data_IF_193430047246
#
_entry.id   IF_193430047246
#
_cell.length_a   1.000
_cell.length_b   1.000
_cell.length_c   1.000
_cell.angle_alpha   90.00
_cell.angle_beta   90.00
_cell.angle_gamma   90.00
#
_symmetry.space_group_name_H-M   'P 1'
#
loop_
_entity.id
_entity.type
_entity.pdbx_description
1 polymer ?
#
# COMPACT_ATOMS: atom_id res chain seq x y z
N UNK A 1 8.32 -42.19 30.32
CA UNK A 1 8.93 -40.80 29.84
C UNK A 1 9.07 -41.91 28.36
N UNK A 2 7.74 -41.00 27.38
CA UNK A 2 7.83 -41.14 26.36
C UNK A 2 8.12 -39.82 25.17
N UNK A 3 9.47 -40.06 24.13
CA UNK A 3 9.53 -39.23 23.42
C UNK A 3 9.25 -39.28 22.07
N UNK A 4 7.59 -38.45 22.32
CA UNK A 4 6.81 -38.67 20.65
C UNK A 4 6.51 -37.55 20.61
N UNK A 5 6.28 -35.98 21.15
CA UNK A 5 6.01 -34.77 20.79
C UNK A 5 6.72 -34.04 19.92
N UNK A 6 7.75 -34.40 19.54
CA UNK A 6 8.62 -33.45 18.39
C UNK A 6 8.60 -33.75 16.91
N UNK A 7 7.69 -34.97 16.84
CA UNK A 7 7.62 -35.49 15.13
C UNK A 7 6.32 -35.06 14.08
N UNK A 8 5.38 -34.33 15.19
CA UNK A 8 3.91 -34.07 14.72
C UNK A 8 3.91 -32.10 14.09
N UNK A 9 4.79 -31.89 14.41
CA UNK A 9 5.22 -30.26 13.83
C UNK A 9 5.67 -30.35 12.19
N UNK A 10 6.18 -31.38 11.82
CA UNK A 10 6.32 -31.45 9.89
C UNK A 10 5.86 -31.82 8.74
N UNK A 11 4.40 -32.02 9.19
CA UNK A 11 3.36 -32.69 8.54
C UNK A 11 2.23 -31.83 8.18
N UNK A 12 2.42 -30.75 8.23
CA UNK A 12 1.44 -29.61 8.02
C UNK A 12 1.61 -29.53 6.27
N UNK A 13 0.33 -29.42 5.16
CA UNK A 13 0.55 -29.06 4.10
C UNK A 13 1.03 -27.93 3.72
N UNK A 14 2.23 -27.67 3.10
CA UNK A 14 2.94 -26.35 3.09
C UNK A 14 1.54 -25.40 2.24
N UNK A 15 1.03 -24.71 3.23
CA UNK A 15 0.40 -23.85 2.77
C UNK A 15 0.78 -22.26 2.19
N UNK A 16 0.75 -22.64 0.50
CA UNK A 16 1.45 -21.50 0.17
C UNK A 16 0.39 -20.15 0.21
N UNK A 17 1.28 -19.38 0.83
CA UNK A 17 0.47 -18.26 1.05
C UNK A 17 0.74 -17.29 -0.05
N UNK A 18 -1.03 -16.52 -0.36
CA UNK A 18 -0.90 -15.79 -1.32
C UNK A 18 -1.11 -14.49 -0.96
N UNK A 19 -0.08 -13.45 -0.88
CA UNK A 19 -0.65 -11.95 -1.31
C UNK A 19 -0.98 -10.98 -2.59
N UNK A 20 -2.32 -10.47 -2.35
CA UNK A 20 -2.26 -9.64 -3.21
C UNK A 20 -2.63 -8.20 -2.70
N UNK A 21 -1.68 -7.18 -3.72
CA UNK A 21 -1.39 -6.43 -3.42
C UNK A 21 -2.55 -5.62 -4.07
N UNK A 22 -3.50 -3.93 -3.43
CA UNK A 22 -4.45 -3.31 -4.31
C UNK A 22 -3.67 -2.60 -4.55
N UNK A 23 -3.03 -1.76 -5.48
CA UNK A 23 -2.11 -0.63 -6.49
C UNK A 23 -1.22 -0.94 -6.45
N UNK A 24 -0.46 0.10 -6.95
CA UNK A 24 0.60 0.37 -7.87
C UNK A 24 1.96 0.89 -6.94
N UNK A 25 1.95 1.36 -6.07
CA UNK A 25 3.34 1.66 -5.25
C UNK A 25 4.72 1.13 -5.27
N UNK A 26 3.86 -0.07 -5.35
CA UNK A 26 5.44 -1.03 -5.52
C UNK A 26 6.01 -1.76 -7.34
N UNK A 27 4.76 -1.14 -8.32
CA UNK A 27 4.70 -1.65 -9.59
C UNK A 27 5.62 -1.57 -10.59
N UNK A 28 5.98 0.30 -10.12
CA UNK A 28 6.73 1.21 -10.80
C UNK A 28 8.22 1.15 -10.63
N UNK A 29 8.77 0.38 -10.23
CA UNK A 29 10.34 -0.48 -9.92
C UNK A 29 10.32 -0.90 -10.88
N UNK A 30 11.92 -0.32 -11.77
CA UNK A 30 12.33 -1.15 -12.50
C UNK A 30 12.93 -2.37 -11.90
N UNK A 31 12.66 -3.13 -11.09
CA UNK A 31 12.85 -4.62 -10.61
C UNK A 31 12.80 -5.69 -11.96
N UNK A 32 13.84 -5.91 -12.58
CA UNK A 32 14.19 -7.00 -13.25
C UNK A 32 12.96 -7.97 -12.97
N UNK A 33 11.93 -8.33 -14.00
CA UNK A 33 10.91 -9.82 -13.50
C UNK A 33 11.56 -10.52 -12.46
N UNK A 34 10.71 -10.08 -11.31
CA UNK A 34 11.05 -11.06 -10.38
C UNK A 34 11.89 -10.89 -8.72
N UNK A 35 12.18 -9.43 -9.00
CA UNK A 35 13.17 -8.97 -8.06
C UNK A 35 11.75 -8.26 -6.88
N UNK A 36 11.00 -7.75 -7.08
CA UNK A 36 9.85 -7.24 -6.33
C UNK A 36 9.10 -8.36 -5.78
N UNK A 37 8.87 -9.70 -6.14
CA UNK A 37 8.90 -10.76 -5.78
C UNK A 37 9.37 -11.53 -4.80
N UNK A 38 10.73 -11.31 -4.84
CA UNK A 38 12.23 -11.52 -4.01
C UNK A 38 12.07 -10.68 -3.18
N UNK A 39 12.16 -9.60 -3.31
CA UNK A 39 12.04 -8.56 -1.65
C UNK A 39 10.68 -8.88 -0.74
N UNK A 40 9.49 -9.06 -1.48
CA UNK A 40 8.50 -9.11 -0.73
C UNK A 40 8.35 -10.75 -0.10
N UNK A 41 8.67 -11.80 -0.54
CA UNK A 41 8.72 -13.10 -0.69
C UNK A 41 9.74 -13.71 -0.12
N UNK A 42 9.36 -14.29 1.26
CA UNK A 42 10.21 -15.09 2.12
C UNK A 42 11.35 -16.02 1.35
N UNK A 43 12.60 -16.64 1.34
CA UNK A 43 12.97 -17.35 0.73
C UNK A 43 12.77 -18.86 1.05
N UNK A 44 12.99 -20.29 0.09
CA UNK A 44 12.31 -20.92 -0.35
C UNK A 44 11.69 -22.24 1.02
N UNK A 45 11.41 -21.53 1.82
CA UNK A 45 10.92 -22.72 2.60
C UNK A 45 9.25 -22.46 3.04
N UNK A 46 9.04 -21.24 2.36
CA UNK A 46 7.20 -21.40 2.52
C UNK A 46 7.26 -19.99 1.22
N UNK A 47 7.20 -20.64 -0.20
CA UNK A 47 6.68 -19.85 -1.03
C UNK A 47 5.53 -19.08 -1.52
N UNK A 48 5.56 -17.35 -0.90
CA UNK A 48 4.13 -16.88 -1.21
C UNK A 48 4.24 -16.48 -2.39
N UNK A 49 3.07 -16.79 -3.17
CA UNK A 49 2.82 -16.13 -4.21
C UNK A 49 1.64 -14.45 -4.35
N UNK A 50 2.29 -13.93 -5.19
CA UNK A 50 2.28 -12.56 -5.08
C UNK A 50 1.57 -12.08 -6.17
N UNK A 51 0.38 -11.19 -6.39
CA UNK A 51 -0.86 -11.20 -7.51
C UNK A 51 -1.30 -9.95 -6.71
N UNK A 52 -0.25 -8.96 -8.16
CA UNK A 52 -0.79 -7.30 -7.77
C UNK A 52 -1.72 -6.96 -8.81
N UNK A 53 -2.84 -6.04 -8.44
CA UNK A 53 -4.08 -5.67 -8.80
C UNK A 53 -3.95 -3.69 -9.04
N UNK A 54 -3.79 -3.65 -9.99
CA UNK A 54 -3.45 -1.75 -10.40
C UNK A 54 -5.02 -1.02 -9.82
N UNK A 55 -5.17 -0.24 -9.18
CA UNK A 55 -6.00 0.85 -8.91
C UNK A 55 -7.17 0.94 -10.07
N UNK A 56 -6.94 1.19 -11.43
CA UNK A 56 -7.90 0.75 -12.41
C UNK A 56 -8.41 -0.26 -12.61
N UNK A 57 -7.73 -1.31 -13.06
CA UNK A 57 -8.09 -2.70 -12.62
C UNK A 57 -8.80 -3.12 -11.50
N UNK A 58 -8.77 -2.85 -10.30
CA UNK A 58 -9.23 -3.07 -9.54
C UNK A 58 -10.97 -2.32 -9.10
N UNK A 59 -11.09 -0.69 -9.68
CA UNK A 59 -11.84 -0.25 -9.93
C UNK A 59 -12.59 -0.17 -11.11
N UNK A 60 -12.46 -0.99 -11.52
CA UNK A 60 -13.20 -0.93 -13.33
C UNK A 60 -14.66 -1.02 -12.92
N UNK A 61 -15.53 0.14 -13.59
CA UNK A 61 -17.00 0.06 -13.46
C UNK A 61 -17.22 0.46 -12.46
N UNK A 62 -16.59 1.45 -11.41
CA UNK A 62 -17.54 1.30 -10.47
C UNK A 62 -17.39 0.18 -9.20
N UNK A 63 -16.95 -1.29 -9.30
CA UNK A 63 -17.09 -2.31 -9.03
C UNK A 63 -15.22 -2.52 -9.21
N UNK A 64 -15.37 -3.36 -7.75
CA UNK A 64 -13.84 -3.51 -7.06
C UNK A 64 -13.83 -5.09 -7.90
N UNK A 65 -12.78 -5.13 -8.83
CA UNK A 65 -12.42 -6.61 -9.27
C UNK A 65 -12.52 -8.13 -8.13
N UNK A 66 -12.82 -8.59 -8.72
CA UNK A 66 -13.03 -10.17 -7.60
C UNK A 66 -11.48 -10.15 -7.13
N UNK A 67 -11.19 -10.30 -5.32
CA UNK A 67 -10.08 -10.55 -4.95
C UNK A 67 -9.60 -12.06 -5.12
N UNK A 68 -8.76 -12.40 -6.13
CA UNK A 68 -8.29 -14.15 -6.07
C UNK A 68 -8.95 -15.27 -5.38
N UNK A 69 -9.50 -16.06 -5.44
CA UNK A 69 -9.42 -17.34 -4.39
C UNK A 69 -8.27 -17.48 -3.70
N UNK A 70 -8.45 -17.93 -2.92
CA UNK A 70 -7.21 -18.65 -2.03
C UNK A 70 -6.46 -17.50 -1.12
N UNK A 71 -6.59 -16.01 -1.72
CA UNK A 71 -5.77 -15.37 -1.06
C UNK A 71 -5.78 -15.49 0.32
N UNK A 72 -4.65 -15.29 1.09
CA UNK A 72 -4.42 -15.45 2.82
C UNK A 72 -3.81 -13.83 3.22
N UNK A 73 -3.39 -12.61 2.24
CA UNK A 73 -3.33 -11.84 3.22
C UNK A 73 -3.12 -10.71 1.83
N UNK A 74 -3.89 -9.41 2.20
CA UNK A 74 -3.78 -7.86 1.21
C UNK A 74 -3.20 -6.90 1.51
N UNK A 75 -2.73 -6.62 0.56
CA UNK A 75 -1.39 -4.91 0.95
C UNK A 75 -2.67 -3.61 0.39
N UNK A 76 -2.93 -2.77 0.87
CA UNK A 76 -3.43 -1.83 0.24
C UNK A 76 -2.46 -0.57 -0.19
N UNK A 77 -1.69 -0.52 -1.26
CA UNK A 77 -0.34 0.04 -1.39
C UNK A 77 -0.18 1.00 -2.78
N UNK A 78 -1.30 2.22 -2.63
CA UNK A 78 -1.42 3.02 -3.65
C UNK A 78 -0.33 4.07 -3.81
N UNK A 79 0.25 4.46 -5.01
CA UNK A 79 1.08 5.24 -5.45
C UNK A 79 1.01 6.45 -5.31
N UNK A 80 1.67 7.43 -4.68
CA UNK A 80 1.41 9.14 -4.55
C UNK A 80 1.49 9.90 -5.35
N UNK A 81 2.36 9.42 -6.75
CA UNK A 81 2.14 10.35 -7.53
C UNK A 81 1.13 9.77 -8.65
N UNK A 82 0.69 8.71 -8.79
CA UNK A 82 -0.79 8.37 -9.12
C UNK A 82 -1.87 9.46 -8.69
N UNK A 83 -1.60 9.15 -7.58
CA UNK A 83 -3.06 9.79 -6.48
C UNK A 83 -2.85 10.83 -6.95
N UNK A 84 -1.70 12.08 -7.04
CA UNK A 84 -1.54 13.62 -7.19
C UNK A 84 -2.03 13.54 -9.13
N UNK A 85 -1.23 12.82 -10.17
CA UNK A 85 -1.71 12.78 -11.55
C UNK A 85 -3.24 12.45 -11.67
N UNK A 86 -4.04 11.72 -10.87
CA UNK A 86 -5.28 11.45 -11.29
C UNK A 86 -5.93 12.52 -10.81
N UNK A 87 -6.46 13.63 -9.38
CA UNK A 87 -6.18 13.99 -8.89
C UNK A 87 -6.37 15.66 -9.68
N UNK A 88 -6.02 15.55 -10.61
CA UNK A 88 -5.65 17.21 -11.76
C UNK A 88 -5.21 18.10 -11.19
N UNK A 89 -4.99 18.14 -9.80
CA UNK A 89 -4.53 19.32 -8.94
C UNK A 89 -3.10 19.78 -9.40
N UNK A 90 -2.21 19.52 -10.17
CA UNK A 90 -0.95 19.87 -10.63
C UNK A 90 -1.43 20.74 -12.20
N UNK A 91 -2.43 20.47 -12.92
CA UNK A 91 -2.64 21.15 -13.75
C UNK A 91 -3.99 22.28 -13.71
N UNK A 92 -4.15 22.52 -12.80
CA UNK A 92 -5.14 23.60 -12.43
C UNK A 92 -4.44 24.79 -12.03
N UNK A 93 -5.47 25.81 -12.07
CA UNK A 93 -5.06 27.14 -11.58
C UNK A 93 -5.88 27.71 -10.74
N UNK A 94 -5.90 28.19 -9.93
CA UNK A 94 -6.83 28.85 -8.72
C UNK A 94 -7.03 30.07 -9.39
N UNK A 95 -8.25 30.51 -8.97
CA UNK A 95 -8.15 31.97 -9.43
C UNK A 95 -8.36 32.68 -7.99
N UNK A 96 -8.60 32.11 -7.05
CA UNK A 96 -8.74 32.47 -5.32
C UNK A 96 -7.72 31.17 -4.38
N UNK A 97 -8.20 31.69 -3.07
CA UNK A 97 -7.17 30.83 -2.22
C UNK A 97 -8.88 30.03 -1.92
N UNK A 98 -9.93 30.58 -2.00
CA UNK A 98 -11.28 29.15 -1.57
C UNK A 98 -11.41 28.53 -3.01
N UNK A 99 -11.17 29.09 -4.16
CA UNK A 99 -11.04 27.95 -5.18
C UNK A 99 -10.04 26.65 -5.20
N UNK A 100 -8.90 27.12 -4.94
CA UNK A 100 -7.78 26.51 -5.02
C UNK A 100 -8.10 25.49 -3.29
N UNK A 101 -8.51 25.83 -2.11
CA UNK A 101 -9.20 24.95 -0.71
C UNK A 101 -10.48 24.01 -1.56
N UNK A 102 -11.07 24.50 -2.22
CA UNK A 102 -12.43 23.95 -2.62
C UNK A 102 -11.98 22.63 -3.61
N UNK A 103 -11.04 22.92 -4.79
CA UNK A 103 -10.40 22.30 -5.65
C UNK A 103 -10.01 20.91 -4.61
N UNK A 104 -9.20 21.22 -3.84
CA UNK A 104 -8.20 20.26 -2.70
C UNK A 104 -9.05 19.45 -1.94
N UNK A 105 -10.28 20.07 -1.56
CA UNK A 105 -11.12 19.34 -1.18
C UNK A 105 -12.07 18.54 -1.90
N UNK A 106 -12.67 18.78 -3.11
CA UNK A 106 -12.85 17.66 -4.10
C UNK A 106 -12.43 16.64 -4.56
N UNK A 107 -11.19 16.65 -4.30
CA UNK A 107 -9.92 16.03 -4.84
C UNK A 107 -9.68 15.13 -3.59
N UNK A 108 -9.78 15.50 -2.49
CA UNK A 108 -9.23 14.37 -1.07
C UNK A 108 -10.88 13.88 -0.83
N UNK A 109 -12.05 14.28 -1.38
CA UNK A 109 -13.13 13.41 -1.32
C UNK A 109 -13.25 12.29 -2.66
N UNK A 110 -12.87 12.56 -3.63
CA UNK A 110 -12.56 11.39 -4.52
C UNK A 110 -12.07 10.53 -3.97
N UNK A 111 -10.47 10.53 -3.86
CA UNK A 111 -9.45 10.05 -3.06
C UNK A 111 -10.29 8.83 -2.36
N UNK A 112 -10.64 9.90 -1.23
CA UNK A 112 -11.52 8.78 -0.11
C UNK A 112 -12.53 8.12 -0.44
N UNK A 113 -13.13 8.03 -1.21
CA UNK A 113 -14.23 7.34 -1.83
C UNK A 113 -13.34 6.03 -2.65
N UNK A 114 -12.68 6.68 -3.60
CA UNK A 114 -11.89 5.70 -4.16
C UNK A 114 -11.01 4.67 -3.02
N UNK A 115 -10.74 5.15 -2.33
CA UNK A 115 -9.85 4.17 -1.14
C UNK A 115 -10.31 3.49 -0.06
N UNK A 116 -11.76 4.21 0.37
CA UNK A 116 -12.84 3.44 0.89
C UNK A 116 -13.35 2.03 0.25
N UNK A 117 -13.76 2.41 -1.50
CA UNK A 117 -14.09 1.15 -1.97
C UNK A 117 -12.91 -0.06 -1.92
N UNK A 118 -11.47 0.20 -2.06
CA UNK A 118 -10.18 -0.56 -2.10
C UNK A 118 -10.28 -1.64 -0.64
N UNK A 119 -10.60 -0.62 0.55
CA UNK A 119 -10.86 -1.20 2.11
C UNK A 119 -11.83 -1.87 2.28
N UNK A 120 -12.65 -1.60 1.72
CA UNK A 120 -14.39 -2.31 1.57
C UNK A 120 -14.10 -4.00 0.92
N UNK A 121 -13.58 -3.84 -0.10
CA UNK A 121 -12.91 -5.32 -0.94
C UNK A 121 -12.36 -6.05 -0.45
N UNK A 122 -11.14 -5.32 0.49
CA UNK A 122 -9.88 -6.29 1.14
C UNK A 122 -10.46 -6.79 2.48
N UNK A 123 -11.52 -5.39 2.90
CA UNK A 123 -12.19 -6.43 4.69
C UNK A 123 -12.92 -7.39 4.46
N UNK A 124 -13.69 -7.35 2.94
CA UNK A 124 -15.32 -8.51 2.50
C UNK A 124 -14.57 -9.75 2.69
N UNK A 125 -12.90 -9.47 2.04
CA UNK A 125 -12.23 -11.01 1.57
C UNK A 125 -11.75 -11.69 3.28
N UNK A 126 -12.34 -11.25 4.14
CA UNK A 126 -11.83 -11.49 5.83
C UNK A 126 -10.43 -12.17 5.91
N UNK A 127 -9.01 -11.58 5.29
CA UNK A 127 -8.09 -11.81 5.30
C UNK A 127 -7.22 -10.64 6.15
N UNK A 128 -5.88 -11.05 7.09
CA UNK A 128 -5.25 -10.07 7.39
C UNK A 128 -4.72 -9.29 6.27
N UNK A 129 -5.15 -7.95 6.68
CA UNK A 129 -5.11 -6.91 5.65
C UNK A 129 -3.78 -5.50 6.04
N UNK A 130 -3.15 -5.01 5.56
CA UNK A 130 -2.40 -3.64 5.96
C UNK A 130 -2.69 -3.27 4.85
N UNK A 131 -2.52 -1.30 5.57
CA UNK A 131 -3.07 -0.19 4.56
C UNK A 131 -1.65 0.23 4.64
N UNK A 132 -0.94 1.11 3.37
CA UNK A 132 -0.11 1.47 3.59
C UNK A 132 -0.26 3.61 2.98
N UNK A 133 0.60 4.16 3.84
CA UNK A 133 0.15 5.83 3.75
C UNK A 133 0.84 5.58 2.10
N UNK A 134 0.50 7.07 1.76
CA UNK A 134 1.01 7.29 -0.06
C UNK A 134 2.45 7.92 0.35
N UNK A 135 3.80 7.56 -0.58
CA UNK A 135 5.12 7.85 -0.28
C UNK A 135 4.66 9.32 -0.79
N UNK A 136 6.02 10.21 -0.29
CA UNK A 136 5.99 11.34 -0.67
C UNK A 136 6.32 11.32 -1.86
N UNK A 137 5.56 12.28 -2.58
CA UNK A 137 6.23 12.83 -4.32
C UNK A 137 7.09 13.67 -4.26
N UNK A 138 8.39 14.02 -4.52
CA UNK A 138 9.63 14.66 -4.70
C UNK A 138 9.57 15.60 -6.05
N UNK A 139 8.46 16.29 -6.40
CA UNK A 139 8.89 16.97 -7.89
C UNK A 139 9.82 18.16 -7.89
N UNK A 140 10.59 18.38 -8.77
CA UNK A 140 11.46 19.47 -8.87
C UNK A 140 11.39 20.79 -9.23
N UNK A 141 9.99 20.96 -9.64
CA UNK A 141 8.92 22.59 -10.07
C UNK A 141 8.78 22.41 -7.93
N UNK A 142 9.41 23.53 -7.52
CA UNK A 142 8.83 23.59 -6.06
C UNK A 142 7.25 24.45 -5.61
N UNK A 143 6.83 24.68 -7.12
CA UNK A 143 5.26 24.94 -6.74
C UNK A 143 4.48 23.92 -6.60
N UNK A 144 4.38 22.78 -7.62
CA UNK A 144 4.19 21.32 -7.91
C UNK A 144 4.68 20.86 -6.50
N UNK A 145 5.95 20.85 -6.26
CA UNK A 145 5.79 19.94 -5.03
C UNK A 145 5.31 20.71 -3.75
N UNK A 146 5.08 21.77 -3.35
CA UNK A 146 4.20 22.32 -2.30
C UNK A 146 2.53 21.63 -2.92
N UNK A 147 2.13 21.68 -3.69
CA UNK A 147 0.96 21.46 -4.26
C UNK A 147 0.73 20.28 -3.77
N UNK A 148 2.04 19.32 -4.37
CA UNK A 148 1.69 17.72 -3.58
C UNK A 148 1.66 16.94 -2.26
N UNK A 149 3.00 17.84 -1.88
CA UNK A 149 3.04 17.61 -0.53
C UNK A 149 1.68 17.93 0.65
N UNK A 150 1.40 19.36 0.14
CA UNK A 150 0.09 19.16 0.95
C UNK A 150 -0.96 18.24 0.72
N UNK A 151 -1.09 18.01 -0.54
CA UNK A 151 -2.35 17.24 -1.24
C UNK A 151 -2.35 16.11 -0.56
N UNK A 152 -1.20 14.93 -0.33
CA UNK A 152 -0.61 14.05 0.02
C UNK A 152 -0.60 13.67 1.45
N UNK A 153 -0.37 15.33 2.35
CA UNK A 153 -0.96 14.99 3.65
C UNK A 153 -2.16 14.76 4.04
N UNK A 154 -3.25 15.76 3.37
CA UNK A 154 -4.86 15.26 3.41
C UNK A 154 -5.06 14.26 2.39
N UNK A 155 -4.79 13.48 1.72
CA UNK A 155 -5.13 12.26 1.29
C UNK A 155 -4.47 11.21 2.50
N UNK A 156 -3.28 11.10 2.97
CA UNK A 156 -2.68 10.53 4.16
C UNK A 156 -3.48 10.47 5.63
N UNK A 157 -3.93 11.72 5.64
CA UNK A 157 -5.01 11.93 7.18
C UNK A 157 -6.20 10.98 6.94
N UNK A 158 -6.96 11.08 5.48
CA UNK A 158 -7.98 10.33 5.18
C UNK A 158 -7.72 8.80 4.91
N UNK A 159 -6.60 8.49 4.50
CA UNK A 159 -5.92 6.80 5.04
C UNK A 159 -6.05 6.18 6.21
N UNK A 160 -5.45 7.19 6.90
CA UNK A 160 -4.88 6.96 8.64
C UNK A 160 -6.52 6.91 9.27
N UNK A 161 -7.43 7.87 9.54
CA UNK A 161 -8.66 8.01 9.75
C UNK A 161 -9.49 6.61 9.42
N UNK A 162 -9.33 6.26 7.86
CA UNK A 162 -9.92 5.21 7.54
C UNK A 162 -9.34 3.60 7.70
N UNK A 163 -8.36 3.70 7.37
CA UNK A 163 -7.50 2.70 8.57
C UNK A 163 -7.94 2.25 9.81
N UNK A 164 -8.06 3.09 10.42
CA UNK A 164 -7.95 3.32 12.12
C UNK A 164 -9.38 3.06 12.19
N UNK A 165 -10.42 3.29 11.67
CA UNK A 165 -11.73 3.20 11.59
C UNK A 165 -12.15 1.44 11.64
N UNK A 166 -11.77 0.83 10.27
CA UNK A 166 -11.54 -0.06 10.24
C UNK A 166 -11.12 -0.80 10.93
N UNK A 167 -10.19 -0.42 11.78
CA UNK A 167 -8.94 -2.13 12.68
C UNK A 167 -8.08 -2.13 12.12
N UNK A 168 -7.61 -2.03 10.83
CA UNK A 168 -6.32 -2.05 10.14
C UNK A 168 -5.11 -1.84 10.21
N UNK A 169 -4.12 -2.72 10.14
CA UNK A 169 -2.96 -2.19 10.62
C UNK A 169 -2.38 -1.17 9.57
N UNK A 170 -1.16 -0.23 9.98
CA UNK A 170 -0.86 0.66 9.13
C UNK A 170 0.44 0.50 8.85
N UNK A 171 0.92 0.32 7.58
CA UNK A 171 3.05 1.30 7.11
C UNK A 171 2.64 2.32 6.91
N UNK A 172 3.35 3.04 7.47
CA UNK A 172 3.60 4.24 7.82
C UNK A 172 4.91 4.80 6.48
N UNK A 173 4.50 5.01 5.19
CA UNK A 173 5.59 4.99 3.95
C UNK A 173 6.40 6.68 4.32
N UNK A 174 5.74 7.38 4.81
CA UNK A 174 6.20 9.05 4.65
C UNK A 174 7.75 8.40 5.88
N UNK A 175 7.76 7.86 6.79
CA UNK A 175 8.63 7.42 7.82
C UNK A 175 9.61 6.67 7.22
N UNK A 176 9.52 5.97 6.68
CA UNK A 176 9.89 4.35 5.75
C UNK A 176 10.76 5.06 4.86
N UNK A 177 10.20 5.86 3.73
CA UNK A 177 11.28 6.39 2.41
C UNK A 177 11.06 7.71 2.61
N UNK A 178 12.04 8.42 3.92
CA UNK A 178 12.03 9.87 4.32
C UNK A 178 13.95 10.06 3.69
N UNK A 179 14.31 9.41 3.09
CA UNK A 179 16.06 9.71 2.52
C UNK A 179 15.80 9.69 0.63
N UNK A 180 16.22 11.26 0.67
CA UNK A 180 16.47 11.10 -1.00
C UNK A 180 16.85 10.18 -1.64
N UNK A 181 17.56 9.15 -1.63
CA UNK A 181 17.87 7.99 -1.75
C UNK A 181 17.06 6.75 -2.05
N UNK A 182 16.06 7.33 -1.35
CA UNK A 182 14.83 6.19 -1.75
C UNK A 182 14.01 6.59 -2.90
N UNK A 183 14.66 7.49 -3.63
CA UNK A 183 13.82 7.51 -4.74
C UNK A 183 14.55 7.66 -6.35
N UNK A 184 14.34 7.22 -6.73
CA UNK A 184 14.40 7.13 -8.71
C UNK A 184 14.64 8.31 -9.46
N UNK A 185 13.15 8.65 -9.53
CA UNK A 185 12.62 9.65 -9.69
C UNK A 185 11.92 10.80 -8.65
N UNK A 186 10.81 11.67 -9.54
CA UNK A 186 9.94 12.40 -8.23
C UNK A 186 9.24 11.93 -7.86
N UNK A 187 8.45 10.66 -8.39
CA UNK A 187 7.12 10.20 -8.05
C UNK A 187 7.79 8.34 -7.98
N UNK A 188 8.92 7.82 -8.62
CA UNK A 188 9.35 6.24 -8.09
C UNK A 188 10.07 6.29 -7.10
N UNK A 189 10.02 5.34 -6.54
CA UNK A 189 11.07 4.78 -5.85
C UNK A 189 12.19 3.92 -6.14
N UNK A 190 13.30 4.82 -5.36
CA UNK A 190 14.79 3.50 -6.06
C UNK A 190 14.24 2.08 -5.35
N UNK A 191 15.54 1.25 -5.92
CA UNK A 191 15.98 -0.02 -5.41
C UNK A 191 15.88 -0.06 -4.06
N UNK A 192 16.28 0.88 -3.28
CA UNK A 192 16.49 0.99 -2.17
C UNK A 192 15.57 1.43 -1.16
N UNK A 193 14.69 2.37 -1.51
CA UNK A 193 13.22 2.38 -0.89
C UNK A 193 12.32 1.76 -1.57
N UNK A 194 12.45 0.60 -2.15
CA UNK A 194 11.56 -0.54 -2.05
C UNK A 194 11.59 -1.27 -1.20
N UNK A 195 13.08 -1.85 -0.99
CA UNK A 195 13.50 -2.63 -0.46
C UNK A 195 12.97 -2.23 1.17
N UNK A 196 12.63 -1.22 1.41
CA UNK A 196 12.89 -0.46 3.19
C UNK A 196 10.89 -0.85 3.15
N UNK A 197 9.93 -0.50 1.83
CA UNK A 197 9.00 -0.73 2.08
C UNK A 197 8.77 -2.27 1.95
N UNK A 198 9.25 -2.96 1.32
CA UNK A 198 9.16 -4.34 1.26
C UNK A 198 9.38 -4.64 2.30
N UNK A 199 10.38 -4.94 3.69
CA UNK A 199 11.06 -5.20 4.55
C UNK A 199 9.90 -5.06 5.96
N UNK A 200 9.39 -3.53 5.37
CA UNK A 200 8.35 -3.11 6.94
C UNK A 200 6.91 -3.61 6.37
N UNK A 201 7.00 -3.89 5.21
CA UNK A 201 5.29 -4.55 4.98
C UNK A 201 5.45 -5.71 4.96
N UNK A 202 6.62 -6.58 5.35
CA UNK A 202 6.89 -8.28 5.48
C UNK A 202 6.69 -7.97 6.53
N UNK A 203 7.29 -7.59 7.41
CA UNK A 203 7.18 -7.18 9.14
C UNK A 203 5.75 -7.54 9.42
N UNK A 204 5.23 -6.09 8.91
CA UNK A 204 3.42 -6.17 9.03
C UNK A 204 2.62 -7.03 8.85
N UNK A 205 2.73 -7.71 7.97
CA UNK A 205 2.25 -9.25 7.45
C UNK A 205 2.70 -10.02 8.58
N UNK A 206 3.46 -10.36 8.96
CA UNK A 206 3.90 -11.62 9.63
C UNK A 206 3.38 -11.34 10.83
N UNK A 207 3.70 -10.07 11.87
CA UNK A 207 3.05 -9.36 12.86
C UNK A 207 1.31 -9.73 12.77
N UNK A 208 0.68 -9.24 11.90
CA UNK A 208 -0.80 -9.66 11.85
C UNK A 208 -1.13 -10.91 11.90
N UNK A 209 -0.37 -11.71 11.04
CA UNK A 209 -0.83 -12.97 10.52
C UNK A 209 -0.47 -13.86 12.06
N UNK A 210 -0.08 -13.60 12.97
CA UNK A 210 0.37 -13.78 14.91
C UNK A 210 -0.52 -13.82 15.46
N UNK A 211 -1.13 -12.38 15.08
CA UNK A 211 -1.81 -11.47 16.57
C UNK A 211 -2.87 -10.80 15.41
N UNK A 212 -3.66 -11.66 15.43
CA UNK A 212 -5.25 -10.76 14.45
C UNK A 212 -5.76 -10.10 15.33
N UNK A 213 -6.71 -9.04 14.92
CA UNK A 213 -6.83 -8.17 15.65
C UNK A 213 -6.59 -6.98 16.42
N UNK A 214 -4.91 -6.97 16.70
CA UNK A 214 -4.45 -5.90 16.72
C UNK A 214 -3.76 -4.60 15.72
N UNK A 215 -4.54 -3.62 15.84
CA UNK A 215 -4.36 -2.27 14.64
C UNK A 215 -2.67 -2.09 15.55
N UNK A 216 -1.74 -2.03 14.39
CA UNK A 216 -0.10 -1.03 14.64
C UNK A 216 -0.20 -0.04 13.65
N UNK A 217 1.20 0.53 13.82
CA UNK A 217 1.58 1.19 12.74
C UNK A 217 2.67 0.92 13.25
N UNK A 218 3.48 0.49 11.68
CA UNK A 218 4.84 0.07 11.38
C UNK A 218 5.48 1.23 10.43
N UNK A 219 7.11 1.05 10.81
CA UNK A 219 7.81 2.40 10.24
C UNK A 219 9.10 1.67 10.11
#
# INVERSE_FOLDING_TARGET
MTPNSLQEEQNSPDIIRHLVLLGDALQNIDLGKGQAENALVPRPRNPWKLTVLQPPEVLQQGRVRAIPAGVTHIGICVDGGWAIETSGLLKGRAQSIQDALDTLAAAADEFENMFTRLMTAATEAGVPTIVCTLVPARYMEPSQERVAATALAIFNDRILRRATAARLSIVELRLVCDEDSDYASETLLSHAGVRKVANVARSALYDISRNPGRTRVYF
#
